data_IF_381906587726
#
_entry.id   IF_381906587726
#
_cell.length_a   1.000
_cell.length_b   1.000
_cell.length_c   1.000
_cell.angle_alpha   90.00
_cell.angle_beta   90.00
_cell.angle_gamma   90.00
#
_symmetry.space_group_name_H-M   'P 1'
#
loop_
_entity.id
_entity.type
_entity.pdbx_description
1 polymer ?
#
# COMPACT_ATOMS: atom_id res chain seq x y z
N UNK A 1 -13.07 -14.40 -2.55
CA UNK A 1 -13.07 -13.36 -3.97
C UNK A 1 -12.57 -12.16 -3.92
N UNK A 2 -12.18 -11.77 -4.69
CA UNK A 2 -11.75 -10.24 -4.98
C UNK A 2 -13.24 -9.47 -4.93
N UNK A 3 -13.50 -8.31 -4.42
CA UNK A 3 -14.20 -7.40 -4.16
C UNK A 3 -14.47 -5.75 -4.59
N UNK A 4 -13.03 -5.52 -3.87
CA UNK A 4 -12.07 -4.31 -4.31
C UNK A 4 -10.68 -4.32 -4.91
N UNK A 5 -10.41 -3.52 -5.54
CA UNK A 5 -9.32 -3.25 -6.09
C UNK A 5 -9.20 -1.63 -5.67
N UNK A 6 -7.71 -1.68 -5.08
CA UNK A 6 -7.14 -0.56 -5.04
C UNK A 6 -5.29 0.00 -6.33
N UNK A 7 -5.97 0.84 -7.12
CA UNK A 7 -5.23 0.73 -7.76
C UNK A 7 -4.12 1.86 -7.90
N UNK A 8 -2.92 1.95 -7.23
CA UNK A 8 -1.72 2.61 -7.34
C UNK A 8 -0.75 3.37 -8.30
N UNK A 9 -1.29 2.96 -9.24
CA UNK A 9 -0.34 3.27 -10.80
C UNK A 9 -0.43 4.20 -10.92
N UNK A 10 0.44 5.14 -11.99
CA UNK A 10 0.12 5.74 -12.71
C UNK A 10 -0.10 5.69 -14.49
N UNK A 11 -1.19 6.55 -14.96
CA UNK A 11 -1.68 5.99 -15.85
C UNK A 11 -1.91 4.62 -16.70
N UNK A 12 -2.95 4.06 -15.81
CA UNK A 12 -3.66 3.18 -16.12
C UNK A 12 -4.88 2.61 -15.38
N UNK A 13 -5.47 2.67 -16.31
CA UNK A 13 -6.92 2.87 -15.90
C UNK A 13 -7.63 1.18 -15.54
N UNK A 14 -8.89 0.99 -15.10
CA UNK A 14 -9.47 0.36 -14.63
C UNK A 14 -10.28 -0.56 -15.42
N UNK A 15 -9.49 -1.78 -15.37
CA UNK A 15 -10.18 -2.58 -16.73
C UNK A 15 -11.63 -2.83 -16.86
N UNK A 16 -11.86 -3.40 -15.49
CA UNK A 16 -13.89 -3.48 -15.09
C UNK A 16 -14.52 -2.59 -13.63
N UNK A 17 -15.07 -1.28 -14.65
CA UNK A 17 -15.54 -0.39 -13.74
C UNK A 17 -16.90 -1.16 -12.90
N UNK A 18 -17.41 -1.65 -14.07
CA UNK A 18 -18.29 -2.32 -12.97
C UNK A 18 -18.23 -3.50 -12.24
N UNK A 19 -17.52 -3.93 -12.11
CA UNK A 19 -17.39 -5.59 -11.31
C UNK A 19 -16.82 -5.39 -9.73
N UNK A 20 -16.19 -4.13 -9.49
CA UNK A 20 -15.35 -3.84 -8.78
C UNK A 20 -15.44 -2.73 -7.94
N UNK A 21 -15.27 -2.40 -6.84
CA UNK A 21 -15.16 -1.30 -5.83
C UNK A 21 -13.68 -0.60 -6.09
N UNK A 22 -13.53 0.38 -6.70
CA UNK A 22 -12.40 0.83 -7.00
C UNK A 22 -12.13 2.06 -6.24
N UNK A 23 -10.51 1.87 -6.26
CA UNK A 23 -9.82 3.55 -5.96
C UNK A 23 -8.76 3.31 -6.01
N UNK A 24 -8.11 4.81 -6.51
CA UNK A 24 -7.43 5.20 -7.81
C UNK A 24 -6.29 6.22 -6.66
N UNK A 25 -5.08 5.68 -6.19
CA UNK A 25 -4.02 6.29 -5.66
C UNK A 25 -3.50 6.73 -6.22
N UNK A 26 -2.80 7.92 -7.10
CA UNK A 26 -1.75 7.68 -8.21
C UNK A 26 -0.70 8.12 -7.36
N UNK A 27 0.67 7.26 -7.72
CA UNK A 27 2.04 7.13 -7.05
C UNK A 27 2.97 7.12 -8.13
N UNK A 28 4.31 7.12 -8.15
CA UNK A 28 5.00 7.56 -8.73
C UNK A 28 6.26 6.85 -8.30
N UNK A 29 6.98 5.88 -8.98
CA UNK A 29 7.66 4.29 -8.90
C UNK A 29 9.55 5.22 -8.61
N UNK A 30 9.50 6.12 -8.03
CA UNK A 30 10.67 6.85 -8.08
C UNK A 30 10.78 7.20 -6.37
N UNK A 31 12.32 7.10 -5.89
CA UNK A 31 12.87 7.08 -4.50
C UNK A 31 12.40 8.47 -4.02
N UNK A 32 12.49 9.45 -4.27
CA UNK A 32 11.73 10.56 -3.89
C UNK A 32 9.95 10.46 -3.73
N UNK A 33 9.39 9.62 -3.83
CA UNK A 33 8.09 9.90 -4.01
C UNK A 33 7.58 9.30 -2.55
N UNK A 34 7.03 10.21 -1.74
CA UNK A 34 6.78 10.12 -0.27
C UNK A 34 5.46 9.28 0.45
N UNK A 35 6.12 7.59 0.10
CA UNK A 35 5.36 6.78 0.55
C UNK A 35 4.13 7.06 1.60
N UNK A 36 4.39 7.81 2.71
CA UNK A 36 3.71 8.23 3.49
C UNK A 36 2.23 9.23 3.96
N UNK A 37 2.71 9.61 2.15
CA UNK A 37 1.70 10.93 1.70
C UNK A 37 0.21 10.42 1.55
N UNK A 38 0.31 8.69 0.93
CA UNK A 38 -0.54 7.88 0.20
C UNK A 38 -0.81 6.83 1.01
N UNK A 39 -0.32 6.76 2.22
CA UNK A 39 -0.80 5.96 3.23
C UNK A 39 -2.27 5.57 3.89
N UNK A 40 -2.57 6.94 4.55
CA UNK A 40 -3.92 7.30 4.78
C UNK A 40 -5.06 6.47 4.21
N UNK A 41 -4.82 7.33 2.82
CA UNK A 41 -5.51 7.36 2.06
C UNK A 41 -6.01 5.40 1.64
N UNK A 42 -4.79 4.79 1.25
CA UNK A 42 -4.52 3.47 0.79
C UNK A 42 -4.85 2.54 1.97
N UNK A 43 -4.79 2.70 3.40
CA UNK A 43 -4.99 2.12 4.38
C UNK A 43 -6.60 1.88 4.85
N UNK A 44 -7.14 2.93 4.73
CA UNK A 44 -8.63 3.48 5.53
C UNK A 44 -8.84 2.78 4.07
N UNK A 45 -8.87 2.29 2.64
CA UNK A 45 -9.69 1.90 2.15
C UNK A 45 -9.84 0.06 1.77
N UNK A 46 -8.39 0.04 2.46
CA UNK A 46 -7.85 -1.77 2.90
C UNK A 46 -8.58 -2.04 4.16
N UNK A 47 -8.52 -1.20 4.83
CA UNK A 47 -9.66 -1.69 6.61
C UNK A 47 -10.48 -1.63 6.26
N UNK A 48 -11.13 -0.41 5.52
CA UNK A 48 -13.09 -0.54 5.26
C UNK A 48 -13.51 -1.70 4.46
N UNK A 49 -12.77 -2.16 3.38
CA UNK A 49 -12.96 -3.35 2.52
C UNK A 49 -12.73 -4.65 3.53
N UNK A 50 -11.53 -4.98 4.38
CA UNK A 50 -11.85 -5.86 5.00
C UNK A 50 -12.89 -5.82 6.58
N UNK A 51 -13.22 -4.93 6.80
CA UNK A 51 -14.59 -4.45 8.14
C UNK A 51 -15.88 -5.26 7.52
N UNK A 52 -15.64 -4.66 6.19
CA UNK A 52 -17.03 -5.45 5.09
C UNK A 52 -16.82 -6.76 4.81
N UNK A 53 -16.14 -7.53 5.20
CA UNK A 53 -15.69 -9.18 4.97
C UNK A 53 -15.19 -8.85 3.34
N UNK A 54 -14.94 -7.96 2.53
CA UNK A 54 -14.54 -8.44 1.33
C UNK A 54 -13.35 -8.43 1.36
N UNK A 55 -12.64 -8.58 0.39
CA UNK A 55 -11.11 -8.95 -0.19
C UNK A 55 -10.71 -7.46 -1.00
N UNK A 56 -9.33 -7.14 -0.89
CA UNK A 56 -9.21 -6.12 -1.89
C UNK A 56 -7.64 -7.05 -2.59
N UNK A 57 -7.98 -6.51 -3.28
CA UNK A 57 -6.56 -6.61 -4.65
C UNK A 57 -5.50 -5.19 -4.88
N UNK A 58 -4.60 -4.88 -4.48
CA UNK A 58 -3.77 -3.52 -4.66
C UNK A 58 -2.61 -4.26 -5.60
N UNK A 59 -2.52 -3.30 -6.96
CA UNK A 59 -1.86 -3.32 -7.84
C UNK A 59 -1.32 -2.16 -8.18
N UNK A 60 -0.06 -2.46 -8.67
CA UNK A 60 0.91 -0.82 -9.89
C UNK A 60 0.22 -1.34 -10.88
N UNK A 61 1.65 -1.01 -11.63
CA UNK A 61 2.48 -1.76 -12.77
C UNK A 61 2.72 -2.83 -13.63
N UNK A 62 4.04 -2.96 -12.46
CA UNK A 62 4.44 -4.51 -12.57
C UNK A 62 3.90 -5.29 -11.35
N UNK A 63 3.08 -4.84 -9.99
CA UNK A 63 2.91 -5.29 -8.99
C UNK A 63 4.38 -5.59 -8.32
N UNK A 64 5.44 -4.52 -8.34
CA UNK A 64 6.87 -5.04 -8.37
C UNK A 64 6.94 -3.86 -6.86
N UNK A 65 7.23 -2.90 -6.72
CA UNK A 65 7.21 -1.82 -6.01
C UNK A 65 6.46 -1.36 -5.09
N UNK A 66 5.77 0.14 -5.97
CA UNK A 66 4.61 0.63 -5.14
C UNK A 66 3.59 0.10 -4.42
N UNK A 67 2.92 -1.13 -5.29
CA UNK A 67 2.34 -2.04 -4.44
C UNK A 67 2.76 -3.04 -3.24
N UNK A 68 3.70 -3.18 -3.10
CA UNK A 68 4.53 -4.14 -2.46
C UNK A 68 4.49 -3.02 -1.21
N UNK A 69 4.87 -1.88 -1.30
CA UNK A 69 4.95 -0.79 -0.48
C UNK A 69 3.98 -0.53 0.63
N UNK A 70 2.73 -0.13 -0.47
CA UNK A 70 1.56 -0.36 0.52
C UNK A 70 1.44 -1.18 1.44
N UNK A 71 1.00 -2.46 0.86
CA UNK A 71 1.21 -3.61 1.81
C UNK A 71 2.11 -3.91 3.14
N UNK A 72 3.55 -3.36 2.22
CA UNK A 72 4.14 -3.12 3.56
C UNK A 72 3.98 -2.24 4.31
N UNK A 73 3.88 -1.10 4.77
CA UNK A 73 3.09 -0.07 5.12
C UNK A 73 2.09 -0.31 6.43
N UNK A 74 1.20 -0.88 5.29
CA UNK A 74 -0.39 -1.34 5.92
C UNK A 74 0.19 -2.38 6.96
N UNK A 75 1.03 -3.29 7.01
CA UNK A 75 1.22 -4.42 7.72
C UNK A 75 1.68 -3.90 8.97
N UNK A 76 3.04 -2.94 8.79
CA UNK A 76 3.33 -1.98 9.64
C UNK A 76 3.04 -1.27 10.74
N UNK A 77 1.39 -0.63 10.04
CA UNK A 77 0.58 0.33 10.85
C UNK A 77 -0.48 -0.46 11.58
N UNK A 78 -0.70 -1.76 10.84
CA UNK A 78 -2.41 -2.06 11.15
C UNK A 78 -1.82 -3.42 12.31
N UNK A 79 -1.30 -3.89 11.91
CA UNK A 79 -0.45 -5.42 12.12
C UNK A 79 0.53 -5.26 13.14
N UNK A 80 1.49 -4.25 13.62
CA UNK A 80 2.17 -4.17 14.70
C UNK A 80 3.85 -4.55 14.02
N UNK A 81 4.07 -4.90 12.80
CA UNK A 81 5.02 -5.91 12.25
C UNK A 81 6.17 -4.92 12.14
N UNK A 82 7.11 -5.67 12.36
CA UNK A 82 8.58 -4.72 12.09
C UNK A 82 8.78 -4.65 10.28
N UNK A 83 9.49 -3.49 10.27
CA UNK A 83 9.72 -3.68 8.61
C UNK A 83 10.10 -4.81 7.53
N UNK A 84 11.37 -5.77 8.45
CA UNK A 84 11.50 -6.92 8.17
C UNK A 84 10.46 -8.23 8.21
N UNK A 85 9.72 -8.25 8.71
CA UNK A 85 8.65 -9.49 9.05
C UNK A 85 7.66 -9.14 7.89
N UNK A 86 7.37 -7.66 8.12
CA UNK A 86 6.32 -7.43 6.82
C UNK A 86 6.84 -7.23 5.86
N UNK A 87 8.08 -7.40 5.45
CA UNK A 87 8.69 -7.37 4.16
C UNK A 87 9.09 -8.60 3.68
N UNK A 88 9.44 -9.74 4.69
CA UNK A 88 9.63 -11.33 4.36
C UNK A 88 8.15 -11.51 4.14
N UNK A 89 7.47 -11.50 5.04
CA UNK A 89 5.59 -11.64 4.47
C UNK A 89 5.60 -11.72 2.96
N UNK A 90 5.17 -10.14 2.89
CA UNK A 90 5.00 -9.90 1.43
C UNK A 90 5.74 -11.11 0.40
N UNK A 91 7.31 -10.84 0.27
CA UNK A 91 8.30 -11.36 -0.03
C UNK A 91 7.80 -13.19 -0.53
N UNK A 92 7.96 -13.39 0.66
CA UNK A 92 6.99 -15.02 0.61
C UNK A 92 5.80 -15.22 -0.12
N UNK A 93 5.23 -14.33 0.38
CA UNK A 93 3.49 -14.01 -0.93
C UNK A 93 3.44 -14.07 -2.08
N UNK A 94 4.62 -13.49 -2.72
CA UNK A 94 5.09 -12.39 -3.74
C UNK A 94 6.23 -12.61 -3.96
N UNK A 95 7.42 -13.45 -4.56
CA UNK A 95 8.81 -13.31 -5.21
C UNK A 95 9.49 -12.36 -5.56
N UNK A 96 8.39 -11.54 -6.41
CA UNK A 96 8.82 -10.21 -7.40
C UNK A 96 8.87 -9.19 -6.43
N UNK A 97 8.34 -9.19 -5.61
CA UNK A 97 7.94 -7.87 -4.48
C UNK A 97 9.48 -7.08 -4.34
N UNK A 98 9.70 -6.02 -4.57
CA UNK A 98 11.17 -5.55 -5.15
C UNK A 98 10.87 -3.81 -4.49
N UNK A 99 10.38 -3.25 -3.51
CA UNK A 99 10.62 -1.88 -3.66
C UNK A 99 11.57 -0.78 -3.88
N UNK A 100 11.86 -0.13 -4.33
CA UNK A 100 12.81 1.03 -4.60
C UNK A 100 13.55 0.99 -3.53
N UNK A 101 14.63 1.69 -3.69
CA UNK A 101 15.90 2.03 -2.63
C UNK A 101 15.06 2.82 -1.66
N UNK A 102 14.83 4.02 -2.26
CA UNK A 102 13.85 5.25 -1.50
C UNK A 102 12.85 4.46 -0.54
N UNK A 103 11.85 3.47 -1.42
CA UNK A 103 11.00 3.30 -0.46
C UNK A 103 11.12 2.38 0.55
N UNK A 104 12.50 1.50 0.23
CA UNK A 104 12.76 0.56 1.27
C UNK A 104 12.90 1.09 2.07
N UNK A 105 13.97 2.33 2.18
CA UNK A 105 14.67 3.45 3.24
C UNK A 105 13.37 3.69 4.05
N UNK A 106 12.18 4.70 3.98
CA UNK A 106 11.33 5.07 3.93
C UNK A 106 10.46 3.77 4.72
N UNK A 107 10.50 2.86 4.66
CA UNK A 107 9.25 1.97 5.15
C UNK A 107 10.31 1.32 6.46
N UNK A 108 11.93 1.16 6.34
CA UNK A 108 12.49 0.94 7.22
C UNK A 108 12.38 1.77 8.55
N UNK A 109 12.30 2.95 8.19
CA UNK A 109 12.00 4.04 9.06
C UNK A 109 10.62 4.54 9.33
N UNK A 110 9.71 3.85 9.16
CA UNK A 110 8.31 4.03 9.03
C UNK A 110 8.12 3.81 10.39
N UNK A 111 7.65 5.13 11.29
CA UNK A 111 6.65 4.70 12.53
C UNK A 111 5.46 4.76 12.55
N UNK A 112 4.48 4.30 13.44
CA UNK A 112 2.85 4.53 13.23
C UNK A 112 2.73 5.77 14.16
N UNK A 113 3.35 5.54 15.39
CA UNK A 113 2.92 6.57 16.29
C UNK A 113 2.99 7.78 16.25
N UNK A 114 4.16 8.04 14.86
CA UNK A 114 4.37 9.72 15.14
C UNK A 114 3.69 10.24 14.13
N UNK A 115 2.32 9.62 13.46
CA UNK A 115 1.26 10.19 12.36
C UNK A 115 0.51 10.46 13.20
N UNK A 116 0.13 10.61 14.41
CA UNK A 116 -1.47 11.26 15.11
C UNK A 116 -1.34 12.42 15.51
N UNK A 117 -0.24 13.69 15.41
CA UNK A 117 0.13 14.50 15.91
C UNK A 117 0.66 15.96 15.07
N UNK A 118 0.44 15.56 13.61
CA UNK A 118 0.58 16.97 13.16
C UNK A 118 -1.09 16.67 12.35
N UNK A 119 -1.61 17.99 13.09
CA UNK A 119 -2.90 18.64 12.51
C UNK A 119 -3.87 19.34 13.09
N UNK A 120 -3.43 19.83 14.83
CA UNK A 120 -3.45 21.04 15.02
C UNK A 120 -3.05 22.29 15.13
N UNK A 121 -2.83 23.23 14.26
CA UNK A 121 -2.52 24.47 14.49
C UNK A 121 -3.62 25.63 13.75
#
# INVERSE_FOLDING_TARGET
>A
KVSHILNVAYGVDNAFPDSYIYKIVTMLDVPDTKLTNYFPECFDFISRAHKQGGVVLVHCNAGVSRAASVIIGYLIQEDGLSFQDAFSLVKRARPAAHPNSGFMQQLSEYNPCQQGQRGES
#
